data_IF_841941659394
#
_entry.id   IF_841941659394
#
_cell.length_a   1.000
_cell.length_b   1.000
_cell.length_c   1.000
_cell.angle_alpha   90.00
_cell.angle_beta   90.00
_cell.angle_gamma   90.00
#
_symmetry.space_group_name_H-M   'P 1'
#
loop_
_entity.id
_entity.type
_entity.pdbx_description
1 polymer ?
#
# COMPACT_ATOMS: atom_id res chain seq x y z
N UNK A 1 -0.70 17.98 -13.78
CA UNK A 1 0.03 17.13 -12.60
C UNK A 1 -0.09 15.55 -12.88
N UNK A 2 0.63 15.30 -12.35
CA UNK A 2 0.78 13.72 -12.35
C UNK A 2 -0.21 13.18 -10.89
N UNK A 3 -0.65 12.17 -11.09
CA UNK A 3 -1.29 11.12 -10.66
C UNK A 3 -0.54 10.12 -9.93
N UNK A 4 -0.71 9.79 -8.62
CA UNK A 4 0.61 8.62 -8.56
C UNK A 4 -0.34 7.63 -7.68
N UNK A 5 0.23 6.44 -7.39
CA UNK A 5 -0.39 4.73 -6.86
C UNK A 5 -0.39 5.13 -5.43
N UNK A 6 -1.71 4.58 -4.91
CA UNK A 6 -1.81 5.42 -3.01
C UNK A 6 -2.63 3.95 -3.17
N UNK A 7 -2.19 3.00 -1.62
CA UNK A 7 -2.98 2.51 -0.95
C UNK A 7 -4.12 2.65 -0.09
N UNK A 8 -4.47 2.37 0.76
CA UNK A 8 -4.98 2.67 1.86
C UNK A 8 -5.16 1.36 2.99
N UNK A 9 -4.61 0.48 3.90
CA UNK A 9 -5.08 -0.77 4.74
C UNK A 9 -5.52 -0.30 5.87
N UNK A 10 -6.61 -0.91 6.43
CA UNK A 10 -6.83 -1.04 8.09
C UNK A 10 -5.66 -1.97 8.42
N UNK A 11 -5.20 -1.58 9.55
CA UNK A 11 -4.13 -2.40 10.37
C UNK A 11 -4.32 -2.03 11.80
N UNK A 12 -3.55 -3.59 12.47
CA UNK A 12 -3.94 -3.74 13.75
C UNK A 12 -2.36 -3.26 14.33
N UNK A 13 -2.81 -2.82 15.49
CA UNK A 13 -1.58 -2.35 16.51
C UNK A 13 -1.02 -3.45 17.37
N UNK A 14 -1.26 -5.08 16.52
CA UNK A 14 -0.61 -6.30 17.10
C UNK A 14 0.83 -6.37 17.48
N UNK A 15 1.52 -6.87 18.13
CA UNK A 15 2.85 -6.71 18.32
C UNK A 15 3.59 -7.61 17.18
N UNK A 16 3.01 -8.21 16.29
CA UNK A 16 3.40 -8.85 14.99
C UNK A 16 3.35 -8.03 14.07
N UNK A 17 2.96 -7.10 14.11
CA UNK A 17 2.75 -6.30 12.71
C UNK A 17 3.70 -5.04 12.98
N UNK A 18 3.56 -4.65 14.65
CA UNK A 18 5.26 -3.95 15.15
C UNK A 18 6.50 -4.49 15.03
N UNK A 19 6.45 -6.06 14.89
CA UNK A 19 7.56 -6.62 14.89
C UNK A 19 7.63 -6.50 12.89
N UNK A 20 6.71 -6.98 12.39
CA UNK A 20 6.51 -6.91 10.84
C UNK A 20 6.84 -5.43 10.41
N UNK A 21 6.86 -4.02 10.74
CA UNK A 21 6.87 -2.62 10.57
C UNK A 21 8.41 -3.39 10.74
N UNK A 22 9.04 -3.27 12.07
CA UNK A 22 10.67 -3.26 12.35
C UNK A 22 11.29 -4.32 11.11
N UNK A 23 10.74 -5.27 10.68
CA UNK A 23 11.60 -6.03 9.51
C UNK A 23 11.90 -5.18 8.32
N UNK A 24 10.79 -4.24 7.88
CA UNK A 24 10.65 -3.82 6.79
C UNK A 24 11.57 -2.29 6.96
N UNK A 25 11.80 -1.36 8.17
CA UNK A 25 12.61 -0.96 8.79
C UNK A 25 14.51 -1.44 8.55
N UNK A 26 14.19 -2.37 8.97
CA UNK A 26 15.89 -3.60 9.07
C UNK A 26 16.10 -4.10 7.64
N UNK A 27 14.72 -4.01 6.64
CA UNK A 27 15.08 -4.76 5.63
C UNK A 27 15.34 -6.32 5.22
N UNK A 28 14.39 -6.88 6.32
CA UNK A 28 14.81 -7.98 6.92
C UNK A 28 13.26 -9.14 6.22
N UNK A 29 12.53 -8.21 5.40
CA UNK A 29 11.22 -8.44 5.07
C UNK A 29 11.47 -8.03 3.49
N UNK A 30 11.97 -8.52 2.41
CA UNK A 30 11.57 -8.36 0.97
C UNK A 30 10.06 -7.84 0.45
N UNK A 31 9.37 -6.25 0.15
CA UNK A 31 8.21 -6.35 -0.54
C UNK A 31 8.21 -6.60 -1.87
N UNK A 32 8.80 -6.49 -2.58
CA UNK A 32 9.26 -6.98 -4.15
C UNK A 32 10.25 -6.99 -4.75
N UNK A 33 11.59 -7.10 -4.95
CA UNK A 33 12.47 -7.21 -5.90
C UNK A 33 12.15 -6.80 -7.93
N UNK A 34 10.77 -7.25 -7.95
CA UNK A 34 10.31 -7.12 -8.95
C UNK A 34 10.08 -5.37 -9.12
N UNK A 35 9.41 -4.47 -8.11
CA UNK A 35 9.05 -3.59 -8.66
C UNK A 35 10.67 -2.74 -8.68
N UNK A 36 11.65 -2.98 -8.44
CA UNK A 36 13.39 -2.51 -8.46
C UNK A 36 13.30 -2.65 -9.53
N UNK A 37 13.32 -4.09 -10.23
CA UNK A 37 13.70 -4.59 -11.27
C UNK A 37 13.11 -3.76 -12.75
N UNK A 38 11.60 -3.27 -12.76
CA UNK A 38 11.12 -2.60 -13.29
C UNK A 38 11.25 -1.46 -13.45
N UNK A 39 11.20 -0.59 -12.46
CA UNK A 39 11.85 1.12 -11.76
C UNK A 39 13.17 1.52 -12.89
N UNK A 40 14.46 0.30 -12.92
CA UNK A 40 15.68 0.64 -14.34
C UNK A 40 14.92 0.11 -15.22
N UNK A 41 14.34 -1.08 -15.51
CA UNK A 41 13.53 -0.70 -17.14
C UNK A 41 13.32 0.41 -17.51
N UNK A 42 12.44 0.89 -16.56
CA UNK A 42 11.64 2.38 -17.19
C UNK A 42 12.61 3.45 -16.90
N UNK A 43 14.10 3.37 -16.97
CA UNK A 43 15.12 4.50 -16.65
C UNK A 43 14.63 5.56 -15.41
N UNK A 44 13.40 4.70 -15.16
CA UNK A 44 13.12 5.85 -13.71
C UNK A 44 14.44 5.84 -12.50
N UNK A 45 14.24 7.65 -12.29
CA UNK A 45 15.64 7.97 -11.27
C UNK A 45 15.66 7.37 -9.79
N UNK A 46 16.38 6.10 -9.77
CA UNK A 46 16.92 5.87 -8.54
C UNK A 46 17.43 7.22 -7.51
N UNK A 47 16.42 7.60 -7.03
CA UNK A 47 16.94 8.36 -5.77
C UNK A 47 17.60 8.09 -4.86
N UNK A 48 18.65 7.56 -4.55
CA UNK A 48 19.14 7.03 -3.17
C UNK A 48 18.87 5.89 -2.52
N UNK A 49 17.69 5.20 -2.88
CA UNK A 49 16.76 3.72 -2.08
C UNK A 49 18.06 2.97 -1.05
N UNK A 50 19.37 2.51 -1.14
CA UNK A 50 19.93 1.91 -0.83
C UNK A 50 19.81 1.32 0.58
N UNK A 51 18.95 2.52 1.23
CA UNK A 51 18.40 1.99 2.38
C UNK A 51 17.03 2.27 2.83
N UNK A 52 16.32 1.09 3.61
CA UNK A 52 14.83 2.09 4.30
C UNK A 52 15.31 2.74 5.25
N UNK A 53 14.20 3.85 5.75
CA UNK A 53 14.62 5.07 6.59
C UNK A 53 12.98 6.32 6.90
N UNK A 54 13.32 6.55 7.98
CA UNK A 54 11.72 7.35 8.77
C UNK A 54 12.28 8.86 7.67
N UNK A 55 11.13 9.40 6.60
CA UNK A 55 11.06 10.56 6.29
C UNK A 55 10.17 11.68 6.81
N UNK A 56 10.22 12.56 6.70
CA UNK A 56 9.27 13.73 7.09
C UNK A 56 8.79 14.01 5.33
N UNK A 57 7.10 13.86 5.48
CA UNK A 57 6.35 14.18 4.31
C UNK A 57 6.26 15.59 3.97
N UNK A 58 6.82 16.33 4.34
CA UNK A 58 6.97 17.79 4.16
C UNK A 58 7.96 18.20 2.75
N UNK A 59 9.57 17.09 3.25
CA UNK A 59 10.44 18.00 2.68
C UNK A 59 11.66 16.44 2.40
N UNK A 60 11.36 15.27 2.81
CA UNK A 60 11.87 14.10 2.85
C UNK A 60 12.91 14.03 2.78
N UNK A 61 13.18 14.42 4.14
CA UNK A 61 14.37 14.68 4.72
C UNK A 61 14.26 13.56 6.17
N UNK A 62 15.60 13.05 6.19
CA UNK A 62 15.55 11.65 6.98
C UNK A 62 15.36 12.21 8.55
N UNK A 63 14.50 11.30 9.21
CA UNK A 63 13.96 12.00 10.52
C UNK A 63 14.19 10.45 11.59
N UNK A 64 14.17 11.00 12.89
CA UNK A 64 14.01 9.37 13.87
C UNK A 64 12.85 9.12 13.95
N UNK A 65 13.03 7.52 13.76
CA UNK A 65 11.31 6.75 14.14
C UNK A 65 10.16 7.39 15.38
N UNK A 66 9.05 7.67 14.70
CA UNK A 66 8.24 7.88 15.31
C UNK A 66 8.18 6.85 16.79
N UNK A 67 7.44 7.19 17.40
CA UNK A 67 7.04 6.82 18.82
C UNK A 67 5.67 5.68 18.57
N UNK A 68 4.67 6.03 17.74
CA UNK A 68 3.62 5.54 17.59
C UNK A 68 3.42 6.09 15.94
N UNK A 69 1.92 6.18 15.71
CA UNK A 69 1.39 6.80 14.60
C UNK A 69 1.12 8.32 14.82
N UNK A 70 2.06 8.52 13.24
CA UNK A 70 2.51 10.24 12.94
C UNK A 70 2.29 10.49 11.19
N UNK A 71 1.52 10.86 11.18
CA UNK A 71 0.71 11.20 9.96
C UNK A 71 2.06 12.34 9.11
N UNK A 72 2.76 13.25 9.94
CA UNK A 72 4.08 13.85 8.95
C UNK A 72 5.72 13.20 8.86
N UNK A 73 5.47 11.78 9.48
CA UNK A 73 6.69 11.07 8.84
C UNK A 73 5.97 9.77 8.19
N UNK A 74 6.81 9.63 7.44
CA UNK A 74 6.89 7.79 6.59
C UNK A 74 8.14 6.93 6.65
N UNK A 75 7.66 5.82 6.65
CA UNK A 75 9.00 4.71 6.55
C UNK A 75 8.83 4.68 4.84
N UNK A 76 10.20 5.56 4.22
CA UNK A 76 10.91 4.74 2.96
C UNK A 76 11.52 3.77 3.15
N UNK A 77 11.05 2.62 1.91
CA UNK A 77 11.16 1.57 1.77
C UNK A 77 12.18 1.45 0.77
N UNK A 78 13.27 0.27 0.58
CA UNK A 78 14.60 0.20 -0.21
C UNK A 78 13.78 -0.32 -2.08
N UNK A 79 12.06 -0.03 -1.70
CA UNK A 79 11.43 -0.87 -3.08
C UNK A 79 11.16 0.29 -3.48
N UNK A 80 11.26 1.33 -3.08
CA UNK A 80 10.27 2.90 -3.25
C UNK A 80 9.22 2.94 -2.82
N UNK A 81 8.76 2.67 -1.55
CA UNK A 81 7.45 3.00 -1.22
C UNK A 81 7.38 3.50 0.23
N UNK A 82 6.60 4.32 0.24
CA UNK A 82 6.23 5.47 1.42
C UNK A 82 5.69 5.09 2.40
N UNK A 83 5.54 4.58 3.42
CA UNK A 83 4.19 3.84 4.46
C UNK A 83 4.30 4.96 5.49
N UNK A 84 2.98 5.44 5.45
CA UNK A 84 2.41 7.08 6.27
C UNK A 84 1.61 6.17 7.60
N UNK A 85 1.75 5.52 8.67
CA UNK A 85 0.91 4.83 9.56
C UNK A 85 0.03 6.01 10.86
N UNK A 86 -1.58 5.86 10.09
CA UNK A 86 -2.33 6.73 11.05
C UNK A 86 -2.72 6.06 12.48
N UNK A 87 -3.91 6.11 12.42
CA UNK A 87 -4.94 5.53 13.86
C UNK A 87 -5.49 4.16 12.98
N UNK A 88 -4.66 3.31 13.24
CA UNK A 88 -5.82 1.84 12.29
C UNK A 88 -5.83 1.55 11.25
N UNK A 89 -5.00 2.97 10.22
CA UNK A 89 -5.12 2.93 8.77
C UNK A 89 -4.15 3.27 8.74
N UNK A 90 -2.96 2.55 7.35
CA UNK A 90 -1.62 2.62 6.97
C UNK A 90 -1.93 3.11 5.48
N UNK A 91 -0.97 4.45 5.06
CA UNK A 91 -1.04 5.12 3.31
C UNK A 91 0.15 3.99 3.41
N UNK A 92 0.02 3.12 1.89
CA UNK A 92 1.01 3.18 1.27
C UNK A 92 1.02 3.74 0.11
N UNK A 93 2.13 5.05 -0.02
CA UNK A 93 2.35 5.51 -1.04
C UNK A 93 3.56 4.98 -2.37
N UNK A 94 3.73 5.65 -3.84
CA UNK A 94 4.44 5.06 -4.50
C UNK A 94 4.52 6.01 -5.60
N UNK A 95 5.66 6.88 -6.30
CA UNK A 95 6.09 7.20 -7.22
C UNK A 95 5.65 6.72 -8.82
N UNK A 96 5.08 5.63 -8.29
CA UNK A 96 4.25 5.01 -9.95
C UNK A 96 3.45 5.90 -10.57
N UNK A 97 3.60 6.53 -11.51
CA UNK A 97 2.14 7.42 -12.16
C UNK A 97 0.73 6.17 -11.98
N UNK A 98 -0.19 6.59 -11.67
CA UNK A 98 -1.61 6.00 -11.55
C UNK A 98 -1.97 5.72 -13.05
N UNK A 99 -1.65 6.36 -13.73
CA UNK A 99 -1.85 6.00 -15.49
C UNK A 99 -1.03 4.51 -15.60
N UNK A 100 0.39 4.57 -15.71
CA UNK A 100 1.14 3.10 -15.80
C UNK A 100 0.82 2.21 -14.90
N UNK A 101 0.14 2.53 -13.40
CA UNK A 101 -0.86 1.00 -12.64
C UNK A 101 -2.05 0.99 -14.04
N UNK A 102 -2.95 1.45 -14.36
CA UNK A 102 -3.87 1.23 -15.59
C UNK A 102 -3.74 0.88 -16.42
N UNK A 103 -2.42 1.14 -16.84
CA UNK A 103 -2.08 0.76 -18.83
C UNK A 103 -1.18 -0.47 -18.41
N UNK A 104 -0.20 -1.07 -17.81
CA UNK A 104 0.86 -1.46 -17.73
C UNK A 104 0.79 -2.81 -16.80
N UNK A 105 0.21 -3.69 -17.49
CA UNK A 105 -0.03 -5.21 -17.30
C UNK A 105 1.13 -5.74 -15.96
N UNK A 106 2.32 -5.47 -16.02
CA UNK A 106 3.55 -5.96 -15.54
C UNK A 106 3.44 -4.79 -14.29
N UNK A 107 3.19 -3.86 -14.30
CA UNK A 107 3.05 -2.48 -13.31
C UNK A 107 2.02 -2.57 -12.52
N UNK A 108 0.72 -3.28 -13.18
CA UNK A 108 -0.53 -4.05 -12.05
C UNK A 108 0.00 -5.39 -11.40
N UNK A 109 0.47 -6.02 -11.89
CA UNK A 109 0.46 -7.33 -11.02
C UNK A 109 1.42 -6.76 -10.37
N UNK A 110 3.05 -6.53 -10.34
CA UNK A 110 3.72 -5.85 -9.40
C UNK A 110 3.17 -5.13 -7.86
N UNK A 111 2.67 -4.19 -8.35
CA UNK A 111 2.13 -3.42 -7.44
C UNK A 111 0.66 -3.91 -6.53
N UNK A 112 -0.10 -4.74 -7.14
CA UNK A 112 -0.68 -5.43 -6.78
C UNK A 112 0.17 -6.55 -5.34
N UNK A 113 0.90 -7.23 -6.27
CA UNK A 113 1.54 -8.42 -5.17
C UNK A 113 2.31 -7.36 -4.04
N UNK A 114 2.65 -6.36 -4.07
CA UNK A 114 3.33 -5.81 -3.26
C UNK A 114 2.20 -5.26 -2.28
N UNK A 115 1.12 -4.76 -2.65
CA UNK A 115 0.17 -4.74 -1.68
C UNK A 115 -0.61 -5.50 -0.98
N UNK A 116 -0.80 -6.91 -1.27
CA UNK A 116 -1.02 -7.98 -0.75
C UNK A 116 0.12 -8.19 0.18
N UNK A 117 1.50 -8.31 -0.25
CA UNK A 117 2.38 -8.97 0.75
C UNK A 117 2.60 -7.56 2.18
N UNK A 118 2.05 -6.53 2.03
CA UNK A 118 1.94 -5.33 2.68
C UNK A 118 0.96 -5.76 3.32
N UNK A 119 -0.22 -5.94 3.08
CA UNK A 119 -1.45 -6.66 3.61
C UNK A 119 -1.42 -7.55 4.63
N UNK A 120 -0.75 -8.62 4.05
CA UNK A 120 -0.36 -10.11 5.19
C UNK A 120 0.73 -9.27 6.42
N UNK A 121 1.93 -8.73 6.04
CA UNK A 121 2.73 -8.18 6.92
C UNK A 121 1.51 -7.23 8.30
N UNK A 122 0.79 -6.19 7.89
CA UNK A 122 0.28 -5.32 8.52
C UNK A 122 -1.32 -6.51 8.79
N UNK A 123 -1.19 -7.47 8.81
CA UNK A 123 -2.59 -8.27 9.15
C UNK A 123 -3.76 -7.28 8.32
N UNK A 124 -3.58 -6.81 7.82
CA UNK A 124 -4.81 -6.25 6.71
C UNK A 124 -5.84 -6.97 6.03
N UNK A 125 -7.18 -7.21 6.24
CA UNK A 125 -8.44 -7.18 5.16
C UNK A 125 -8.55 -6.49 4.54
N UNK A 126 -9.01 -5.09 4.41
CA UNK A 126 -9.34 -4.13 3.70
C UNK A 126 -8.00 -3.62 3.16
N UNK A 127 -8.14 -3.74 2.02
CA UNK A 127 -6.87 -2.46 0.77
C UNK A 127 -8.19 -1.86 0.30
N UNK A 128 -7.95 -0.62 -0.44
CA UNK A 128 -8.31 0.15 -1.35
C UNK A 128 -7.25 1.08 -1.82
N UNK A 129 -7.22 0.86 -3.28
CA UNK A 129 -6.36 0.98 -4.55
C UNK A 129 -7.08 2.33 -4.78
N UNK A 130 -6.03 3.57 -5.19
CA UNK A 130 -6.32 4.62 -5.88
C UNK A 130 -5.55 5.37 -6.21
N UNK A 131 -5.73 6.74 -6.45
CA UNK A 131 -4.49 7.95 -6.80
C UNK A 131 -4.84 8.59 -5.86
N UNK A 132 -3.44 9.06 -5.46
CA UNK A 132 -3.04 10.28 -4.76
C UNK A 132 -4.18 11.80 -4.14
N UNK A 133 -4.94 11.40 -6.03
CA UNK A 133 -6.07 12.95 -6.14
C UNK A 133 -7.31 12.52 -5.37
N UNK A 134 -7.48 11.26 -4.94
CA UNK A 134 -8.68 10.70 -4.55
C UNK A 134 -9.11 11.03 -3.06
N UNK A 135 -10.21 11.63 -2.82
CA UNK A 135 -10.71 12.10 -1.75
C UNK A 135 -10.16 11.85 -0.39
N UNK A 136 -10.52 10.24 -0.15
CA UNK A 136 -9.93 9.01 1.03
C UNK A 136 -8.28 9.35 1.60
N UNK A 137 -7.43 9.79 0.28
CA UNK A 137 -6.40 10.08 0.76
C UNK A 137 -6.21 11.62 1.33
N UNK A 138 -6.82 12.69 1.45
CA UNK A 138 -6.55 13.86 1.84
C UNK A 138 -7.65 13.27 3.42
N UNK A 139 -8.63 12.67 3.19
CA UNK A 139 -8.86 12.63 4.47
C UNK A 139 -8.07 11.65 5.52
N UNK A 140 -7.67 10.89 5.37
CA UNK A 140 -6.20 10.18 5.76
C UNK A 140 -4.96 11.24 6.43
N UNK A 141 -4.45 12.21 5.79
CA UNK A 141 -3.74 13.19 5.92
C UNK A 141 -4.37 13.87 7.23
N UNK A 142 -5.78 14.31 7.01
CA UNK A 142 -6.75 15.07 8.07
C UNK A 142 -7.11 14.07 9.36
N UNK A 143 -6.63 13.09 9.44
CA UNK A 143 -6.68 11.58 10.46
C UNK A 143 -7.56 11.05 11.03
N UNK A 144 -8.32 10.80 9.49
CA UNK A 144 -9.24 9.71 9.77
C UNK A 144 -8.96 8.47 10.03
N UNK A 145 -9.90 7.39 10.35
CA UNK A 145 -9.59 6.41 10.18
C UNK A 145 -9.85 5.65 9.06
N UNK A 146 -9.45 4.17 8.85
CA UNK A 146 -10.20 3.76 7.79
C UNK A 146 -10.95 3.87 6.83
N UNK A 147 -12.41 3.45 7.66
CA UNK A 147 -14.19 3.40 7.16
C UNK A 147 -14.38 5.17 6.96
N UNK A 148 -13.83 6.21 8.02
CA UNK A 148 -13.98 7.76 7.37
C UNK A 148 -13.14 8.16 6.27
N UNK A 149 -12.13 7.27 5.92
CA UNK A 149 -11.48 7.76 4.69
C UNK A 149 -12.27 7.19 3.04
N UNK A 150 -12.87 6.04 4.02
CA UNK A 150 -13.42 5.53 2.26
C UNK A 150 -14.81 6.04 2.50
N UNK A 151 -15.33 6.96 3.45
CA UNK A 151 -16.70 7.80 3.13
C UNK A 151 -16.53 8.77 2.71
N UNK A 152 -15.43 9.35 2.76
CA UNK A 152 -15.15 10.82 2.17
C UNK A 152 -15.38 10.89 0.88
N UNK A 153 -14.90 9.99 0.30
CA UNK A 153 -15.34 9.23 -1.56
C UNK A 153 -16.97 9.62 -1.65
N UNK A 154 -17.47 10.25 -2.56
CA UNK A 154 -19.43 10.29 -2.76
C UNK A 154 -19.10 10.14 -4.10
N UNK A 155 -20.39 10.11 -4.39
CA UNK A 155 -20.83 9.91 -5.90
C UNK A 155 -19.37 9.39 -7.03
N UNK A 156 -18.96 9.78 -7.84
CA UNK A 156 -18.04 9.36 -8.87
C UNK A 156 -16.69 8.79 -8.45
N UNK A 157 -16.79 9.37 -7.21
CA UNK A 157 -15.28 8.98 -6.24
C UNK A 157 -15.46 7.99 -5.22
N UNK A 158 -16.50 7.19 -5.46
CA UNK A 158 -17.02 6.00 -4.39
C UNK A 158 -16.31 4.87 -5.12
N UNK A 159 -16.69 3.58 -4.13
CA UNK A 159 -16.29 2.32 -4.61
C UNK A 159 -16.77 2.09 -5.77
N UNK A 160 -15.99 1.84 -6.28
CA UNK A 160 -15.91 1.62 -7.80
C UNK A 160 -16.27 -0.54 -8.24
N UNK A 161 -15.50 -1.41 -7.42
CA UNK A 161 -15.86 -2.56 -6.91
C UNK A 161 -14.43 -3.42 -6.96
N UNK A 162 -14.37 -4.41 -7.18
CA UNK A 162 -13.46 -5.01 -6.77
C UNK A 162 -12.19 -5.25 -8.09
N UNK A 163 -10.84 -5.17 -7.29
CA UNK A 163 -9.24 -4.67 -8.50
C UNK A 163 -9.62 -5.92 -9.26
N UNK A 164 -9.81 -6.95 -9.21
CA UNK A 164 -9.79 -7.94 -10.63
C UNK A 164 -10.26 -7.76 -11.84
N UNK A 165 -11.94 -6.95 -11.40
CA UNK A 165 -13.19 -6.32 -12.62
C UNK A 165 -12.29 -4.94 -12.88
N UNK A 166 -11.61 -4.16 -12.79
CA UNK A 166 -10.17 -3.24 -13.41
C UNK A 166 -9.92 -3.85 -14.57
N UNK A 167 -9.61 -4.56 -14.24
CA UNK A 167 -8.75 -4.94 -15.45
C UNK A 167 -9.33 -5.63 -16.61
N UNK A 168 -10.46 -6.75 -16.46
CA UNK A 168 -12.03 -6.57 -17.27
C UNK A 168 -12.76 -6.05 -17.84
N UNK A 169 -12.92 -4.35 -17.64
CA UNK A 169 -13.45 -3.64 -17.56
C UNK A 169 -12.94 -2.61 -18.72
N UNK A 170 -11.63 -2.54 -18.47
CA UNK A 170 -10.53 -1.54 -19.31
C UNK A 170 -10.82 -1.65 -21.04
N UNK A 171 -11.83 -1.11 -21.22
CA UNK A 171 -11.82 -0.48 -22.48
C UNK A 171 -10.66 0.73 -22.54
N UNK A 172 -9.27 0.97 -23.36
CA UNK A 172 -8.55 2.08 -23.59
C UNK A 172 -8.55 3.46 -23.50
N UNK A 173 -10.09 3.85 -23.39
CA UNK A 173 -10.60 4.96 -23.49
C UNK A 173 -11.86 5.57 -22.62
N UNK A 174 -11.95 4.81 -21.45
CA UNK A 174 -13.16 4.88 -20.64
C UNK A 174 -12.91 5.15 -18.80
N UNK A 175 -11.53 5.15 -18.84
CA UNK A 175 -10.74 5.13 -17.50
C UNK A 175 -11.84 5.80 -16.50
N UNK A 176 -12.84 5.24 -15.41
CA UNK A 176 -13.02 5.77 -14.36
C UNK A 176 -11.90 5.96 -13.51
N UNK A 177 -10.66 6.86 -13.55
CA UNK A 177 -9.84 6.98 -12.48
C UNK A 177 -10.10 7.76 -11.60
N UNK A 178 -11.89 8.13 -11.11
CA UNK A 178 -12.29 9.02 -9.81
C UNK A 178 -12.44 7.92 -8.57
N UNK A 179 -12.97 6.95 -8.79
CA UNK A 179 -12.81 5.88 -7.05
C UNK A 179 -11.70 5.13 -6.61
N UNK A 180 -12.05 4.28 -5.93
CA UNK A 180 -11.41 4.00 -5.08
C UNK A 180 -11.51 2.15 -5.31
N UNK A 181 -10.68 1.67 -5.76
CA UNK A 181 -10.86 0.04 -6.03
C UNK A 181 -10.43 -1.00 -4.39
N UNK A 182 -11.25 -2.13 -4.44
CA UNK A 182 -10.90 -3.08 -3.05
C UNK A 182 -10.05 -4.22 -3.92
N UNK A 183 -8.89 -4.30 -2.88
CA UNK A 183 -8.28 -5.36 -3.23
C UNK A 183 -8.61 -6.22 -1.12
N UNK A 184 -8.96 -7.74 -1.92
CA UNK A 184 -9.16 -8.72 -0.68
C UNK A 184 -7.75 -9.31 -0.72
N UNK A 185 -7.24 -9.16 0.11
CA UNK A 185 -5.90 -10.40 0.64
C UNK A 185 -6.50 -11.28 1.12
N UNK A 186 -5.21 -12.75 0.34
CA UNK A 186 -5.94 -13.65 0.10
C UNK A 186 -6.07 -14.54 1.86
N UNK A 187 -7.43 -15.06 2.19
CA UNK A 187 -7.70 -15.05 3.73
C UNK A 187 -6.63 -15.77 4.73
N UNK A 188 -5.70 -15.55 5.61
CA UNK A 188 -4.27 -15.55 6.42
C UNK A 188 -4.56 -17.14 6.37
N UNK A 189 -3.73 -18.35 5.56
CA UNK A 189 -3.74 -19.34 5.97
C UNK A 189 -3.74 -20.17 7.17
N UNK A 190 -4.76 -20.43 7.39
CA UNK A 190 -4.86 -20.81 8.60
C UNK A 190 -4.30 -22.43 8.55
N UNK A 191 -3.16 -22.86 8.90
CA UNK A 191 -2.22 -24.01 9.35
C UNK A 191 -3.26 -24.63 10.18
N UNK A 192 -4.22 -25.70 9.68
CA UNK A 192 -4.71 -26.61 10.46
C UNK A 192 -3.72 -26.85 11.41
N UNK A 193 -4.27 -26.81 12.94
CA UNK A 193 -3.49 -27.76 13.48
C UNK A 193 -3.07 -29.08 13.01
N UNK A 194 -2.20 -29.70 12.45
CA UNK A 194 -1.83 -31.00 12.62
C UNK A 194 -2.56 -31.97 13.78
N UNK A 195 -3.60 -32.67 13.37
CA UNK A 195 -4.31 -33.62 14.20
C UNK A 195 -2.99 -34.45 15.26
N UNK A 196 -3.05 -34.22 16.64
CA UNK A 196 -2.28 -35.15 17.32
C UNK A 196 -2.61 -36.40 16.85
N UNK A 197 -1.45 -37.47 16.66
CA UNK A 197 -1.65 -39.30 16.42
C UNK A 197 -1.35 -39.49 18.23
N UNK A 198 -2.35 -39.04 18.51
CA UNK A 198 -2.78 -40.38 19.55
C UNK A 198 -2.67 -41.79 19.15
N UNK A 199 -1.77 -42.36 19.13
CA UNK A 199 -1.09 -43.59 19.07
C UNK A 199 -0.29 -44.30 19.70
N UNK A 200 -0.59 -44.86 21.14
CA UNK A 200 -0.65 -45.78 21.61
C UNK A 200 1.29 -46.48 22.18
#
# INVERSE_FOLDING_TARGET
MGMDFVALMRYSRSREVVRAINGLENQTVPLSAEVRSLWREYEFSESDWGRACWVAHDNGRQVKRPRGPDLSVALRTVDGFFLTFGQGVCCVYHLLRWRFFLTEPRWQATMLGACESLADLVQSQDVAVMSDFHPSYAAFFDGAGFDACLSAAVGQEAEVGMIHELFEKVEPHSWDSHGFWRLRSSEPNRSKPSAGEHGL
#
